data_IF_522426349386
#
_entry.id   IF_522426349386
#
_cell.length_a   1.000
_cell.length_b   1.000
_cell.length_c   1.000
_cell.angle_alpha   90.00
_cell.angle_beta   90.00
_cell.angle_gamma   90.00
#
_symmetry.space_group_name_H-M   'P 1'
#
loop_
_entity.id
_entity.type
_entity.pdbx_description
1 polymer ?
#
# COMPACT_ATOMS: atom_id res chain seq x y z
N UNK A 1 52.16 32.38 14.92
CA UNK A 1 53.33 31.26 15.56
C UNK A 1 52.19 30.24 14.71
N UNK A 2 53.40 29.25 13.99
CA UNK A 2 52.99 27.83 13.59
C UNK A 2 51.10 27.82 12.93
N UNK A 3 51.36 27.92 11.39
CA UNK A 3 50.58 27.15 10.55
C UNK A 3 51.05 25.65 10.25
N UNK A 4 49.83 24.74 10.34
CA UNK A 4 50.54 23.05 9.98
C UNK A 4 50.04 22.97 8.82
N UNK A 5 50.69 22.20 7.70
CA UNK A 5 50.67 22.06 6.42
C UNK A 5 49.97 20.45 6.07
N UNK A 6 49.03 20.11 5.90
CA UNK A 6 48.70 19.24 5.70
C UNK A 6 49.09 18.49 3.95
N UNK A 7 50.30 17.71 4.31
CA UNK A 7 50.37 16.86 2.69
C UNK A 7 49.73 15.45 2.65
N UNK A 8 48.92 15.74 1.55
CA UNK A 8 48.31 14.21 1.26
C UNK A 8 48.94 13.56 0.33
N UNK A 9 49.51 12.34 1.08
CA UNK A 9 49.97 11.24 0.49
C UNK A 9 49.00 10.14 0.20
N UNK A 10 48.66 10.66 -1.29
CA UNK A 10 48.21 8.89 -2.12
C UNK A 10 48.34 7.73 -2.16
N UNK A 11 48.03 6.86 -1.48
CA UNK A 11 48.54 5.39 -1.69
C UNK A 11 47.71 4.44 -2.42
N UNK A 12 47.83 4.67 -3.91
CA UNK A 12 47.47 3.29 -4.73
C UNK A 12 47.68 2.45 -4.53
N UNK A 13 46.58 1.45 -3.80
CA UNK A 13 46.87 -0.03 -3.73
C UNK A 13 46.15 -1.05 -4.61
N UNK A 14 46.42 -1.59 -5.37
CA UNK A 14 45.52 -2.58 -6.66
C UNK A 14 46.15 -4.10 -6.43
N UNK A 15 44.86 -4.34 -6.40
CA UNK A 15 44.80 -6.39 -6.42
C UNK A 15 44.92 -6.68 -5.23
N UNK A 16 43.78 -8.37 -4.79
CA UNK A 16 43.67 -9.17 -5.74
C UNK A 16 42.07 -9.74 -6.19
N UNK A 17 41.67 -9.56 -6.70
CA UNK A 17 40.34 -10.57 -7.62
C UNK A 17 40.76 -12.57 -7.08
N UNK A 18 40.64 -13.37 -5.70
CA UNK A 18 40.33 -14.20 -5.87
C UNK A 18 39.21 -14.86 -6.18
N UNK A 19 38.83 -15.49 -7.62
CA UNK A 19 37.94 -16.06 -7.95
C UNK A 19 38.12 -17.88 -7.16
N UNK A 20 37.49 -18.54 -6.34
CA UNK A 20 36.96 -19.72 -5.96
C UNK A 20 35.86 -20.21 -6.79
N UNK A 21 36.44 -21.07 -8.15
CA UNK A 21 35.22 -22.00 -8.63
C UNK A 21 36.27 -23.11 -8.39
N UNK A 22 35.00 -24.16 -7.62
CA UNK A 22 35.41 -25.32 -8.54
C UNK A 22 33.85 -25.98 -8.00
N UNK A 23 33.40 -27.18 -8.88
CA UNK A 23 32.19 -27.62 -9.41
C UNK A 23 32.10 -29.37 -8.23
N UNK A 24 30.83 -29.03 -7.82
CA UNK A 24 29.97 -30.52 -8.65
C UNK A 24 30.52 -31.69 -7.97
N UNK A 25 29.69 -32.34 -6.62
CA UNK A 25 29.61 -33.80 -6.62
C UNK A 25 27.76 -34.29 -6.92
N UNK A 26 27.69 -35.09 -7.85
CA UNK A 26 26.43 -35.60 -7.69
C UNK A 26 25.83 -37.00 -7.47
N UNK A 27 24.70 -36.84 -6.80
CA UNK A 27 23.88 -38.26 -6.41
C UNK A 27 22.42 -37.93 -6.09
N UNK A 28 21.72 -37.95 -7.62
CA UNK A 28 20.85 -38.98 -8.23
C UNK A 28 20.16 -40.38 -7.01
N UNK A 29 18.71 -39.84 -7.05
CA UNK A 29 18.06 -40.86 -7.90
C UNK A 29 16.51 -41.06 -7.28
N UNK A 30 15.83 -40.27 -8.71
CA UNK A 30 15.10 -41.52 -9.46
C UNK A 30 13.73 -42.14 -8.50
N UNK A 31 12.15 -42.09 -9.12
CA UNK A 31 11.87 -42.18 -10.28
C UNK A 31 10.15 -41.34 -10.24
N UNK A 32 9.44 -41.29 -11.42
CA UNK A 32 9.76 -41.77 -12.61
C UNK A 32 8.05 -41.21 -13.73
N UNK A 33 8.26 -40.48 -14.97
CA UNK A 33 8.25 -40.64 -16.20
C UNK A 33 6.72 -41.17 -16.45
N UNK A 34 5.85 -39.98 -16.96
CA UNK A 34 5.09 -40.53 -17.83
C UNK A 34 4.60 -39.37 -18.90
N UNK A 35 4.01 -39.89 -20.28
CA UNK A 35 3.90 -38.53 -21.38
C UNK A 35 2.59 -39.38 -21.95
N UNK A 36 1.72 -38.04 -22.03
CA UNK A 36 0.40 -38.23 -23.17
C UNK A 36 0.40 -37.16 -24.04
N UNK A 37 0.18 -37.40 -25.51
CA UNK A 37 -0.29 -36.34 -26.06
C UNK A 37 -2.56 -36.03 -26.24
N UNK A 38 -2.26 -34.93 -27.38
CA UNK A 38 -3.70 -35.19 -27.88
C UNK A 38 -4.73 -34.56 -26.64
N UNK A 39 -5.55 -34.02 -27.37
CA UNK A 39 -5.74 -32.81 -29.04
C UNK A 39 -6.31 -31.83 -28.85
N UNK A 40 -6.48 -30.81 -29.90
CA UNK A 40 -7.27 -30.05 -30.39
C UNK A 40 -8.22 -30.57 -30.73
N UNK A 41 -9.60 -29.39 -29.92
CA UNK A 41 -10.98 -29.05 -31.16
C UNK A 41 -11.48 -27.47 -31.04
N UNK A 42 -11.26 -26.88 -32.16
CA UNK A 42 -12.16 -25.59 -32.07
C UNK A 42 -13.08 -25.64 -32.98
N UNK A 43 -13.76 -23.99 -32.91
CA UNK A 43 -14.67 -23.49 -34.05
C UNK A 43 -15.86 -24.11 -34.55
N UNK A 44 -17.32 -23.97 -34.87
CA UNK A 44 -17.63 -22.04 -34.28
C UNK A 44 -18.83 -22.05 -34.53
N UNK A 45 -19.68 -21.47 -34.43
CA UNK A 45 -20.99 -20.25 -35.13
C UNK A 45 -22.00 -19.10 -34.15
N UNK A 46 -22.09 -18.25 -34.61
CA UNK A 46 -22.23 -17.89 -36.22
C UNK A 46 -24.10 -17.00 -36.06
N UNK A 47 -24.62 -16.46 -37.00
CA UNK A 47 -25.67 -15.86 -36.88
C UNK A 47 -25.86 -14.12 -35.85
N UNK A 48 -26.15 -13.27 -36.29
CA UNK A 48 -26.59 -12.34 -37.51
C UNK A 48 -27.95 -12.33 -37.32
N UNK A 49 -29.14 -11.60 -37.27
CA UNK A 49 -30.09 -10.46 -37.67
C UNK A 49 -30.11 -9.38 -36.84
N UNK A 50 -30.57 -8.36 -37.38
CA UNK A 50 -31.01 -7.37 -38.63
C UNK A 50 -32.62 -7.35 -39.18
N UNK A 51 -33.06 -6.20 -38.70
CA UNK A 51 -34.62 -5.38 -39.06
C UNK A 51 -35.38 -5.04 -38.15
N UNK A 52 -35.08 -3.66 -38.34
CA UNK A 52 -35.50 -2.57 -38.95
C UNK A 52 -37.23 -2.83 -39.12
N UNK A 53 -38.27 -2.12 -38.64
CA UNK A 53 -39.48 -1.56 -39.62
C UNK A 53 -39.57 -0.23 -38.90
N UNK A 54 -39.61 0.89 -40.12
CA UNK A 54 -40.09 2.26 -40.13
C UNK A 54 -41.79 1.83 -40.57
N UNK A 55 -42.05 2.83 -39.69
CA UNK A 55 -43.43 3.43 -39.92
C UNK A 55 -43.69 5.12 -39.84
N UNK A 56 -44.39 5.62 -40.57
CA UNK A 56 -44.42 7.27 -40.29
C UNK A 56 -45.43 8.11 -40.50
N UNK A 57 -45.73 9.57 -40.14
CA UNK A 57 -46.29 10.41 -40.39
C UNK A 57 -47.24 10.72 -39.55
N UNK A 58 -47.82 11.87 -38.98
CA UNK A 58 -48.61 12.07 -37.96
C UNK A 58 -48.72 13.67 -37.70
N UNK A 59 -48.89 14.37 -38.02
CA UNK A 59 -48.63 16.03 -37.87
C UNK A 59 -50.28 16.57 -37.00
N UNK A 60 -49.76 17.29 -35.92
CA UNK A 60 -51.01 18.45 -35.43
C UNK A 60 -49.58 18.84 -34.45
N UNK A 61 -49.84 20.58 -34.34
CA UNK A 61 -49.58 21.01 -33.31
C UNK A 61 -50.66 21.23 -31.86
N UNK A 62 -50.17 21.41 -31.16
CA UNK A 62 -51.15 21.98 -29.66
C UNK A 62 -49.95 22.47 -28.63
N UNK A 63 -50.03 23.59 -28.06
CA UNK A 63 -49.30 23.95 -27.76
C UNK A 63 -50.21 23.64 -25.65
N UNK A 64 -49.00 23.07 -24.88
CA UNK A 64 -49.50 23.27 -23.22
C UNK A 64 -47.64 23.43 -23.01
N UNK A 65 -47.99 24.32 -22.20
CA UNK A 65 -46.29 25.14 -21.15
C UNK A 65 -46.62 23.61 -19.67
N UNK A 66 -45.93 22.73 -19.78
CA UNK A 66 -45.84 21.77 -18.57
C UNK A 66 -44.58 22.19 -18.05
N UNK A 67 -44.33 22.06 -16.92
CA UNK A 67 -42.92 22.35 -16.70
C UNK A 67 -42.00 21.33 -16.25
N UNK A 68 -41.02 21.08 -17.46
CA UNK A 68 -40.60 19.74 -17.13
C UNK A 68 -39.20 20.10 -15.78
N UNK A 69 -39.87 19.70 -14.90
CA UNK A 69 -39.07 19.62 -13.98
C UNK A 69 -38.21 18.40 -14.42
N UNK A 70 -36.74 19.06 -14.45
CA UNK A 70 -35.66 18.25 -14.91
C UNK A 70 -34.93 17.86 -13.95
N UNK A 71 -35.20 16.76 -13.69
CA UNK A 71 -34.79 15.27 -12.97
C UNK A 71 -33.45 15.16 -13.37
N UNK A 72 -32.70 15.59 -13.38
CA UNK A 72 -31.22 15.46 -13.31
C UNK A 72 -31.32 13.94 -12.97
N UNK A 73 -31.50 12.71 -13.86
CA UNK A 73 -30.68 11.85 -13.24
C UNK A 73 -29.05 11.98 -13.20
N UNK A 74 -28.43 12.25 -11.51
CA UNK A 74 -27.20 12.61 -11.46
C UNK A 74 -26.55 11.08 -11.87
N UNK A 75 -26.34 10.53 -12.89
CA UNK A 75 -25.61 9.26 -13.38
C UNK A 75 -24.57 9.38 -12.71
N UNK A 76 -24.66 8.46 -11.67
CA UNK A 76 -23.78 8.08 -10.33
C UNK A 76 -22.82 7.59 -10.76
N UNK A 77 -21.54 8.38 -11.26
CA UNK A 77 -20.87 7.71 -11.49
C UNK A 77 -20.11 6.68 -10.72
N UNK A 78 -19.28 5.07 -11.15
CA UNK A 78 -19.39 4.41 -10.01
C UNK A 78 -18.10 4.73 -9.62
N UNK A 79 -17.83 4.98 -8.51
CA UNK A 79 -16.81 5.69 -7.77
C UNK A 79 -15.46 4.24 -8.38
N UNK A 80 -14.58 5.32 -8.46
CA UNK A 80 -13.00 4.48 -9.00
C UNK A 80 -12.28 3.71 -8.28
N UNK A 81 -13.14 3.02 -6.66
CA UNK A 81 -12.33 2.49 -5.89
C UNK A 81 -13.88 1.02 -5.99
N UNK A 82 -14.93 1.06 -7.10
CA UNK A 82 -15.63 0.32 -6.87
C UNK A 82 -15.19 -1.34 -7.69
N UNK A 83 -15.35 -2.17 -7.01
CA UNK A 83 -14.71 -4.24 -6.84
C UNK A 83 -13.80 -4.08 -6.34
N UNK A 84 -13.13 -3.31 -5.25
CA UNK A 84 -12.24 -3.35 -4.26
C UNK A 84 -12.66 -3.78 -3.20
N UNK A 85 -12.56 -4.75 -1.82
CA UNK A 85 -12.76 -4.65 -0.45
C UNK A 85 -12.58 -3.32 0.37
N UNK A 86 -14.00 -2.93 1.46
CA UNK A 86 -13.74 -1.89 2.31
C UNK A 86 -12.13 -1.87 3.01
N UNK A 87 -11.79 -3.16 3.07
CA UNK A 87 -10.41 -2.95 3.91
C UNK A 87 -9.33 -2.27 2.83
N UNK A 88 -9.37 -2.80 1.70
CA UNK A 88 -8.26 -1.98 0.33
C UNK A 88 -8.20 -1.06 0.34
N UNK A 89 -9.87 -0.50 0.30
CA UNK A 89 -10.30 1.10 0.12
C UNK A 89 -9.86 1.98 1.28
N UNK A 90 -9.68 1.40 2.87
CA UNK A 90 -9.35 1.85 3.82
C UNK A 90 -8.14 2.34 3.57
N UNK A 91 -7.35 1.45 3.41
CA UNK A 91 -5.91 1.25 3.18
C UNK A 91 -4.96 1.96 2.62
N UNK A 92 -5.94 2.17 1.02
CA UNK A 92 -5.35 3.17 0.04
C UNK A 92 -5.64 4.60 0.49
N UNK A 93 -6.90 4.88 1.19
CA UNK A 93 -7.36 6.31 1.28
C UNK A 93 -6.62 6.12 2.91
N UNK A 94 -6.30 5.84 3.29
CA UNK A 94 -5.02 6.48 4.94
C UNK A 94 -4.02 6.19 4.52
N UNK A 95 -3.53 5.54 3.30
CA UNK A 95 -2.00 6.09 2.63
C UNK A 95 -1.75 6.93 1.79
N UNK A 96 -3.04 7.76 1.20
CA UNK A 96 -2.86 9.01 0.53
C UNK A 96 -3.26 10.44 1.31
N UNK A 97 -4.06 9.71 2.65
CA UNK A 97 -4.60 10.86 3.37
C UNK A 97 -3.27 11.15 4.18
N UNK A 98 -2.64 10.20 5.13
CA UNK A 98 -0.66 10.30 5.14
C UNK A 98 0.11 10.87 4.67
N UNK A 99 0.13 10.77 3.48
CA UNK A 99 1.05 11.03 1.85
C UNK A 99 1.12 12.54 1.73
N UNK A 100 -0.52 13.00 2.12
CA UNK A 100 -0.74 14.76 2.15
C UNK A 100 -0.53 15.06 3.85
N UNK A 101 -0.74 14.74 4.41
CA UNK A 101 -0.36 15.03 5.97
C UNK A 101 1.11 15.26 5.90
N UNK A 102 2.18 14.22 5.55
CA UNK A 102 3.56 14.65 5.66
C UNK A 102 3.90 15.56 4.88
N UNK A 103 2.98 15.94 3.42
CA UNK A 103 3.09 16.91 2.33
C UNK A 103 4.52 15.89 1.32
N UNK A 104 4.33 14.57 1.26
CA UNK A 104 5.30 13.82 0.37
C UNK A 104 4.67 13.47 -0.94
N UNK A 105 5.94 14.75 -1.94
CA UNK A 105 5.67 14.26 -3.47
C UNK A 105 5.89 13.18 -4.08
N UNK A 106 5.09 12.22 -3.65
CA UNK A 106 5.49 10.97 -4.31
C UNK A 106 4.47 9.87 -4.31
N UNK A 107 4.30 9.10 -4.89
CA UNK A 107 3.36 8.08 -5.28
C UNK A 107 4.20 6.80 -4.54
N UNK A 108 3.44 5.72 -3.51
CA UNK A 108 4.54 5.07 -3.37
C UNK A 108 4.45 3.71 -4.24
N UNK A 109 5.24 2.94 -4.41
CA UNK A 109 5.85 1.55 -5.71
C UNK A 109 5.62 0.66 -4.57
N UNK A 110 5.50 0.51 -3.26
CA UNK A 110 5.11 -0.69 -2.54
C UNK A 110 3.53 -0.23 -1.09
N UNK A 111 3.11 -0.98 -0.86
CA UNK A 111 2.46 -0.69 0.67
C UNK A 111 2.38 -2.54 1.29
N UNK A 112 2.42 -2.18 2.20
CA UNK A 112 2.47 -3.64 2.92
C UNK A 112 1.79 -3.13 4.15
N UNK A 113 0.54 -4.29 4.24
CA UNK A 113 -0.38 -4.15 5.47
C UNK A 113 -0.24 -5.49 6.23
N UNK A 114 0.01 -4.81 7.88
CA UNK A 114 0.14 -5.78 8.95
C UNK A 114 -1.33 -5.28 9.70
N UNK A 115 -1.83 -6.41 10.13
CA UNK A 115 -3.15 -6.39 11.31
C UNK A 115 -2.26 -6.58 12.47
N UNK A 116 -2.88 -6.12 14.01
CA UNK A 116 -2.76 -5.97 15.16
C UNK A 116 -4.17 -6.61 15.84
N UNK A 117 -3.94 -7.46 16.40
CA UNK A 117 -5.07 -7.63 17.59
C UNK A 117 -4.96 -6.92 18.54
N UNK A 118 -5.95 -6.97 19.31
CA UNK A 118 -6.01 -5.85 20.79
C UNK A 118 -4.67 -6.55 21.95
N UNK A 119 -4.45 -5.60 22.35
CA UNK A 119 -3.32 -5.98 23.29
C UNK A 119 -1.87 -6.12 22.67
N UNK A 120 -1.54 -5.76 21.21
CA UNK A 120 -0.11 -6.37 20.78
C UNK A 120 0.80 -4.84 21.54
N UNK A 121 2.06 -5.62 21.56
CA UNK A 121 3.39 -4.33 22.11
C UNK A 121 3.70 -3.09 21.35
N UNK A 122 3.92 -2.13 21.38
CA UNK A 122 4.01 -1.09 20.69
C UNK A 122 5.37 -1.00 19.95
N UNK A 123 6.02 -1.46 20.61
CA UNK A 123 7.66 -1.95 20.39
C UNK A 123 8.37 -3.36 20.27
N UNK A 124 8.63 -4.34 19.77
CA UNK A 124 8.62 -5.37 19.22
C UNK A 124 9.80 -5.80 20.49
N UNK A 125 9.96 -5.73 21.51
CA UNK A 125 10.89 -5.75 22.43
C UNK A 125 10.18 -5.85 24.26
N UNK A 126 10.76 -6.42 25.06
CA UNK A 126 10.49 -6.59 26.04
C UNK A 126 9.78 -5.52 27.01
N UNK A 127 8.86 -5.55 28.04
CA UNK A 127 8.32 -4.12 28.91
C UNK A 127 8.20 -3.13 27.57
N UNK A 128 8.00 -2.88 26.48
CA UNK A 128 7.25 -1.93 26.15
C UNK A 128 5.68 -2.31 26.09
N UNK A 129 4.76 -0.99 25.98
CA UNK A 129 3.75 -0.75 26.66
C UNK A 129 2.87 -1.69 25.57
N UNK A 130 1.01 -2.20 25.60
CA UNK A 130 0.57 -2.29 24.79
C UNK A 130 -0.68 -1.59 24.29
N UNK A 131 -1.04 -1.72 22.94
CA UNK A 131 -2.01 -0.67 22.88
C UNK A 131 -3.66 -2.06 22.60
N UNK A 132 -4.28 -1.43 23.54
CA UNK A 132 -5.84 -2.16 23.94
C UNK A 132 -6.69 -2.71 23.03
N UNK A 133 -6.32 -1.80 21.66
CA UNK A 133 -7.14 -2.10 20.92
C UNK A 133 -6.98 -2.78 19.56
N UNK A 134 -7.57 -2.97 18.78
CA UNK A 134 -6.76 -3.48 17.22
C UNK A 134 -6.61 -1.98 16.34
N UNK A 135 -5.18 -2.55 15.63
CA UNK A 135 -4.16 -1.68 14.30
C UNK A 135 -4.00 -2.27 13.43
N UNK A 136 -3.44 -1.60 12.77
CA UNK A 136 -3.07 -1.52 11.35
C UNK A 136 -1.63 -0.86 11.10
N UNK A 137 -0.66 -1.55 10.54
CA UNK A 137 0.48 -1.30 10.59
C UNK A 137 0.77 -0.97 9.09
N UNK A 138 0.83 0.37 8.37
CA UNK A 138 1.20 0.79 6.72
C UNK A 138 2.77 1.23 6.78
N UNK A 139 3.52 -0.16 5.95
CA UNK A 139 4.60 0.57 5.74
C UNK A 139 4.67 0.49 3.54
N UNK A 140 5.20 1.36 3.80
CA UNK A 140 4.78 1.96 2.24
C UNK A 140 6.25 3.22 1.96
N UNK A 141 6.31 2.86 0.66
CA UNK A 141 7.94 2.82 0.27
C UNK A 141 8.14 3.88 -1.30
N UNK A 142 8.58 5.14 -1.26
CA UNK A 142 8.97 5.91 -2.71
C UNK A 142 9.67 5.07 -3.51
N UNK A 143 10.57 4.23 -3.24
CA UNK A 143 11.77 3.49 -4.25
C UNK A 143 12.54 2.27 -3.47
N UNK A 144 11.81 1.63 -2.37
CA UNK A 144 11.69 0.26 -1.70
C UNK A 144 13.30 0.35 -0.72
N UNK A 145 14.14 1.68 -0.76
CA UNK A 145 14.90 2.40 0.75
C UNK A 145 14.50 2.56 2.04
N UNK A 146 15.13 1.88 2.55
CA UNK A 146 14.82 2.52 4.01
C UNK A 146 14.36 3.87 4.03
N UNK A 147 15.41 4.74 3.67
CA UNK A 147 15.16 6.02 3.68
C UNK A 147 14.13 6.90 2.88
N UNK A 148 13.19 5.96 2.03
CA UNK A 148 12.33 6.02 1.22
C UNK A 148 11.03 5.68 2.09
N UNK A 149 10.64 4.93 3.19
CA UNK A 149 9.90 4.30 3.58
C UNK A 149 9.28 4.71 4.48
N UNK A 150 8.04 4.86 4.98
CA UNK A 150 7.39 5.27 6.34
C UNK A 150 6.63 4.16 6.42
N UNK A 151 6.44 4.37 8.15
CA UNK A 151 5.99 3.05 8.80
C UNK A 151 4.96 3.70 9.73
N UNK A 152 3.52 3.65 9.56
CA UNK A 152 2.50 3.79 10.34
C UNK A 152 1.72 3.12 10.79
N UNK A 153 1.37 3.21 12.31
CA UNK A 153 0.10 2.23 13.18
C UNK A 153 -1.06 3.00 13.20
N UNK A 154 -2.12 2.47 12.73
CA UNK A 154 -3.28 3.30 13.26
C UNK A 154 -4.52 2.53 13.59
N UNK A 155 -5.40 2.97 14.35
CA UNK A 155 -6.85 2.44 14.81
C UNK A 155 -8.08 3.25 13.84
N UNK A 156 -9.00 2.32 13.35
CA UNK A 156 -9.83 3.38 12.74
C UNK A 156 -10.99 4.01 14.05
N UNK A 157 -11.47 4.89 13.74
CA UNK A 157 -12.50 5.23 14.70
C UNK A 157 -13.95 5.02 14.52
N UNK A 158 -14.08 4.47 12.82
CA UNK A 158 -15.45 4.23 12.34
C UNK A 158 -16.58 4.85 12.32
N UNK A 159 -15.97 6.67 12.24
CA UNK A 159 -16.47 7.98 12.42
C UNK A 159 -15.87 8.31 10.95
N UNK A 160 -15.14 7.98 9.93
CA UNK A 160 -13.89 8.46 8.98
C UNK A 160 -13.00 9.43 9.53
N UNK A 161 -12.88 8.51 10.70
CA UNK A 161 -11.45 9.58 11.39
C UNK A 161 -10.45 8.31 11.92
N UNK A 162 -9.24 8.69 11.93
CA UNK A 162 -7.81 7.25 12.89
C UNK A 162 -7.55 7.92 13.48
N UNK A 163 -7.32 6.83 14.80
CA UNK A 163 -5.74 7.96 15.49
C UNK A 163 -4.63 7.15 15.00
N UNK A 164 -3.46 7.51 14.92
CA UNK A 164 -2.59 7.09 13.98
C UNK A 164 -1.09 7.78 15.21
N UNK A 165 -0.21 6.96 14.86
CA UNK A 165 1.22 7.11 15.02
C UNK A 165 2.68 7.36 14.00
N UNK A 166 3.57 7.59 14.24
CA UNK A 166 4.64 7.28 13.08
C UNK A 166 5.77 6.61 13.87
N UNK A 167 5.70 5.16 13.82
CA UNK A 167 7.01 4.16 13.74
C UNK A 167 8.32 4.37 13.24
N UNK A 168 9.11 4.10 14.47
CA UNK A 168 10.65 4.21 14.02
C UNK A 168 10.56 3.38 12.89
N UNK A 169 11.02 3.91 12.04
CA UNK A 169 11.94 3.04 10.74
C UNK A 169 13.07 1.69 11.21
N UNK A 170 13.45 2.11 12.59
CA UNK A 170 14.97 1.13 13.32
C UNK A 170 14.95 1.60 14.46
N UNK A 171 15.05 0.41 15.11
CA UNK A 171 15.97 0.96 16.74
C UNK A 171 16.97 0.60 16.79
N UNK A 172 17.93 1.60 16.81
CA UNK A 172 19.25 1.52 16.89
C UNK A 172 20.10 1.50 18.09
N UNK A 173 19.45 1.59 19.40
CA UNK A 173 19.89 1.78 20.76
C UNK A 173 19.74 0.45 21.28
N UNK A 174 21.22 0.00 21.91
CA UNK A 174 20.78 -1.07 22.77
C UNK A 174 20.29 -1.31 24.52
N UNK A 175 19.94 -0.84 24.37
CA UNK A 175 18.72 -0.39 25.53
C UNK A 175 17.54 -0.64 25.41
N UNK A 176 16.99 -1.30 24.03
CA UNK A 176 16.12 -1.76 23.01
C UNK A 176 15.93 -3.18 23.66
N UNK A 177 17.37 -4.18 24.09
CA UNK A 177 17.44 -5.40 24.56
C UNK A 177 17.69 -5.16 25.89
N UNK A 178 18.29 -4.48 26.92
CA UNK A 178 18.79 -4.44 27.52
C UNK A 178 18.30 -3.93 28.72
N UNK A 179 17.49 -2.90 28.80
CA UNK A 179 16.42 -1.96 29.78
C UNK A 179 14.76 -2.02 29.16
N UNK A 180 14.07 -2.90 29.64
CA UNK A 180 12.93 -3.00 30.13
C UNK A 180 12.31 -1.84 30.04
N UNK A 181 12.93 -1.29 31.18
CA UNK A 181 12.00 0.42 32.01
C UNK A 181 12.51 1.27 31.09
N UNK A 182 13.22 1.41 30.49
CA UNK A 182 13.10 2.48 29.37
C UNK A 182 12.84 2.59 27.92
N UNK A 183 12.54 1.23 27.52
CA UNK A 183 11.58 0.61 26.61
C UNK A 183 10.25 1.32 26.77
N UNK A 184 9.55 0.90 27.78
CA UNK A 184 8.31 1.16 28.41
C UNK A 184 7.86 2.60 28.32
N UNK A 185 9.26 3.55 28.51
CA UNK A 185 9.18 4.69 28.86
C UNK A 185 9.15 5.24 27.54
N UNK A 186 9.76 5.10 25.99
CA UNK A 186 9.82 5.55 24.64
C UNK A 186 8.56 4.68 24.24
N UNK A 187 8.27 3.60 24.26
CA UNK A 187 6.78 3.23 23.81
C UNK A 187 6.04 4.07 24.12
N UNK A 188 5.82 4.73 25.56
CA UNK A 188 4.63 5.02 26.15
C UNK A 188 5.05 6.70 25.55
N UNK A 189 6.05 7.26 25.03
CA UNK A 189 6.17 8.77 24.42
C UNK A 189 5.97 8.46 23.14
N UNK A 190 5.77 7.42 21.92
CA UNK A 190 5.29 7.16 20.95
C UNK A 190 3.86 6.76 20.98
N UNK A 191 2.78 6.37 22.26
CA UNK A 191 1.85 6.30 22.41
C UNK A 191 1.06 7.88 22.66
N UNK A 192 1.54 8.41 23.10
CA UNK A 192 1.25 9.73 23.81
C UNK A 192 1.48 10.84 22.86
N UNK A 193 2.27 10.37 21.84
CA UNK A 193 2.28 11.22 20.09
C UNK A 193 1.07 10.69 19.58
N UNK A 194 0.30 10.18 19.65
CA UNK A 194 -0.51 9.47 18.96
C UNK A 194 -1.34 11.46 18.27
N UNK A 195 -2.21 10.92 16.71
CA UNK A 195 -3.06 11.95 16.25
C UNK A 195 -4.44 11.72 16.12
N UNK A 196 -5.15 12.50 15.77
CA UNK A 196 -6.55 11.78 15.40
C UNK A 196 -6.95 12.75 13.64
N UNK A 197 -6.76 12.05 12.94
CA UNK A 197 -7.15 12.58 11.49
C UNK A 197 -8.41 11.58 10.22
N UNK A 198 -8.32 13.15 9.98
CA UNK A 198 -9.90 12.79 8.84
C UNK A 198 -9.34 11.93 7.71
N UNK A 199 -9.89 10.88 7.12
CA UNK A 199 -10.04 10.50 5.72
C UNK A 199 -10.48 10.83 5.23
N UNK A 200 -10.73 12.21 4.50
CA UNK A 200 -11.84 12.74 3.14
C UNK A 200 -11.82 11.25 2.22
N UNK A 201 -12.87 11.49 1.18
CA UNK A 201 -13.21 11.07 0.30
C UNK A 201 -12.73 11.35 -1.24
N UNK A 202 -12.17 12.94 -0.85
CA UNK A 202 -11.36 13.79 -1.97
C UNK A 202 -10.33 12.96 -2.35
N UNK A 203 -9.61 11.50 -2.12
CA UNK A 203 -8.68 11.05 -2.44
C UNK A 203 -8.98 9.82 -3.32
N UNK A 204 -10.09 9.77 -3.32
CA UNK A 204 -10.72 8.53 -4.00
C UNK A 204 -9.89 8.41 -5.22
N UNK A 205 -9.73 9.45 -5.96
CA UNK A 205 -9.00 8.92 -7.57
C UNK A 205 -6.91 9.04 -7.45
N UNK A 206 -6.32 9.46 -6.22
CA UNK A 206 -5.08 8.98 -5.95
C UNK A 206 -5.65 7.29 -5.16
N UNK A 207 -6.38 7.07 -4.38
CA UNK A 207 -6.28 5.46 -3.83
C UNK A 207 -6.74 4.62 -4.31
N UNK A 208 -7.27 4.95 -5.85
CA UNK A 208 -7.42 4.13 -6.82
C UNK A 208 -6.24 3.87 -7.85
N UNK A 209 -5.29 4.70 -7.95
CA UNK A 209 -3.48 4.40 -8.17
C UNK A 209 -2.78 3.77 -7.78
N UNK A 210 -3.36 3.23 -5.97
CA UNK A 210 -2.12 2.44 -5.58
C UNK A 210 -2.67 1.10 -4.63
N UNK A 211 -4.06 1.34 -4.57
CA UNK A 211 -4.85 0.44 -4.19
C UNK A 211 -4.70 -1.16 -4.59
N UNK A 212 -3.77 -1.24 -5.83
CA UNK A 212 -3.34 -2.90 -6.56
C UNK A 212 -2.07 -3.10 -5.90
N UNK A 213 -0.92 -2.01 -5.46
CA UNK A 213 -0.21 -2.14 -4.84
C UNK A 213 0.18 -2.64 -3.52
N UNK A 214 -1.20 -2.76 -2.68
CA UNK A 214 -1.06 -2.89 -1.08
C UNK A 214 -1.45 -4.61 -1.17
N UNK A 215 -0.31 -4.95 -0.32
CA UNK A 215 -0.34 -5.96 0.16
C UNK A 215 -0.47 -6.68 1.78
N UNK A 216 -1.83 -7.23 1.66
CA UNK A 216 -1.97 -7.90 3.22
C UNK A 216 -1.35 -9.26 3.44
N UNK A 217 -0.88 -9.25 4.68
CA UNK A 217 0.10 -10.24 5.69
C UNK A 217 -0.82 -10.82 6.51
#
# INVERSE_FOLDING_TARGET
>A
MKKILSVSVAVLSIALLSACSNANQNKKKSVSSSSSKIARKSIPSNSENLSSSKVETGKSEETSKTEEISKTEEQKTASPLSGYSDEQVEYARVTETIIDYYKYNYQPVTISVTKHGANHQVFPYEGSVVVPQDTVTLTFSSNNTMAGTTNITYSSNHDGTINFYRDPNHYQDERYLTDPTWVKEESKKLLDSVKTLPIPISFDSQAAQIISKIQIK
#
